data_IF_313756937664
#
_entry.id   IF_313756937664
#
_cell.length_a   1.000
_cell.length_b   1.000
_cell.length_c   1.000
_cell.angle_alpha   90.00
_cell.angle_beta   90.00
_cell.angle_gamma   90.00
#
_symmetry.space_group_name_H-M   'P 1'
#
loop_
_entity.id
_entity.type
_entity.pdbx_description
1 polymer ?
#
# COMPACT_ATOMS: atom_id res chain seq x y z
N UNK A 1 30.54 -9.05 14.31
CA UNK A 1 30.40 -7.47 13.59
C UNK A 1 29.51 -7.98 12.27
N UNK A 2 29.23 -9.08 11.78
CA UNK A 2 28.73 -9.69 10.74
C UNK A 2 27.06 -9.36 11.45
N UNK A 3 26.39 -9.62 12.13
CA UNK A 3 25.30 -10.08 13.17
C UNK A 3 24.75 -9.08 12.60
N UNK A 4 25.17 -7.60 13.37
CA UNK A 4 24.54 -6.80 13.27
C UNK A 4 24.34 -5.61 11.79
N UNK A 5 24.86 -6.16 10.86
CA UNK A 5 25.34 -6.05 9.35
C UNK A 5 24.21 -6.80 8.52
N UNK A 6 24.00 -7.82 9.23
CA UNK A 6 23.00 -8.60 8.47
C UNK A 6 21.47 -8.19 8.92
N UNK A 7 21.40 -7.69 10.54
CA UNK A 7 20.10 -7.38 10.99
C UNK A 7 19.65 -5.86 10.28
N UNK A 8 20.68 -4.90 10.26
CA UNK A 8 20.42 -3.74 9.38
C UNK A 8 20.18 -4.16 8.13
N UNK A 9 20.71 -5.09 7.54
CA UNK A 9 19.69 -5.43 5.68
C UNK A 9 18.99 -5.63 5.33
N UNK A 10 18.14 -6.83 6.53
CA UNK A 10 17.00 -7.18 6.73
C UNK A 10 15.75 -6.18 6.72
N UNK A 11 15.81 -5.11 7.84
CA UNK A 11 15.15 -3.86 7.80
C UNK A 11 15.51 -3.02 6.89
N UNK A 12 16.01 -2.95 6.18
CA UNK A 12 15.92 -2.50 4.80
C UNK A 12 15.21 -3.06 3.52
N UNK A 13 15.24 -3.99 3.67
CA UNK A 13 14.62 -4.86 2.56
C UNK A 13 13.34 -4.75 3.26
N UNK A 14 12.70 -5.00 4.15
CA UNK A 14 11.67 -4.96 4.67
C UNK A 14 10.79 -3.59 4.28
N UNK A 15 11.74 -2.22 4.19
CA UNK A 15 11.18 -0.67 4.09
C UNK A 15 10.89 -0.88 2.40
N UNK A 16 11.95 -1.85 1.45
CA UNK A 16 12.19 -1.47 0.32
C UNK A 16 10.65 -2.81 0.19
N UNK A 17 10.29 -3.72 0.46
CA UNK A 17 9.08 -4.70 0.30
C UNK A 17 8.10 -3.64 0.37
N UNK A 18 8.07 -2.83 1.25
CA UNK A 18 6.70 -1.99 1.83
C UNK A 18 6.54 -1.24 0.75
N UNK A 19 7.70 0.05 0.51
CA UNK A 19 7.67 0.68 -1.10
C UNK A 19 7.04 0.30 -2.39
N UNK A 20 7.44 -1.14 -2.23
CA UNK A 20 6.86 -1.51 -3.22
C UNK A 20 5.42 -1.86 -3.46
N UNK A 21 4.93 -2.40 -2.20
CA UNK A 21 3.56 -2.54 -2.19
C UNK A 21 2.67 -1.18 -2.50
N UNK A 22 3.29 -0.15 -1.76
CA UNK A 22 2.64 0.92 -1.91
C UNK A 22 2.73 1.52 -3.10
N UNK A 23 3.31 1.51 -4.10
CA UNK A 23 4.00 1.91 -5.38
C UNK A 23 2.67 1.02 -6.14
N UNK A 24 2.73 -0.34 -6.19
CA UNK A 24 2.19 -1.34 -6.87
C UNK A 24 0.73 -0.95 -6.80
N UNK A 25 0.01 -1.00 -5.40
CA UNK A 25 -1.25 -0.74 -4.85
C UNK A 25 -2.19 0.26 -5.06
N UNK A 26 -1.41 2.08 -5.27
CA UNK A 26 -1.40 2.85 -5.50
C UNK A 26 -1.78 3.28 -7.20
N UNK A 27 -0.65 2.47 -7.73
CA UNK A 27 -0.47 2.61 -9.35
C UNK A 27 -2.06 2.09 -9.81
N UNK A 28 -2.01 1.07 -9.63
CA UNK A 28 -2.95 -0.29 -10.19
C UNK A 28 -4.59 -0.03 -9.34
N UNK A 29 -4.73 0.98 -8.35
CA UNK A 29 -6.01 1.69 -7.83
C UNK A 29 -6.14 3.28 -9.00
N UNK A 30 -5.49 3.57 -9.35
CA UNK A 30 -5.40 4.89 -10.28
C UNK A 30 -5.56 4.07 -11.92
N UNK A 31 -5.13 2.91 -12.12
CA UNK A 31 -5.12 2.21 -13.36
C UNK A 31 -6.64 1.98 -13.37
N UNK A 32 -7.25 1.60 -12.54
CA UNK A 32 -9.10 0.52 -12.35
C UNK A 32 -9.85 2.28 -12.69
N UNK A 33 -9.35 3.05 -12.16
CA UNK A 33 -10.19 3.81 -12.10
C UNK A 33 -9.98 4.60 -13.77
N UNK A 34 -8.87 4.37 -14.53
CA UNK A 34 -9.05 4.57 -15.84
C UNK A 34 -9.26 4.19 -16.90
N UNK A 35 -9.17 2.56 -16.54
CA UNK A 35 -9.37 1.50 -17.81
C UNK A 35 -11.04 1.46 -18.13
N UNK A 36 -12.09 1.80 -16.92
CA UNK A 36 -13.30 2.24 -16.96
C UNK A 36 -13.89 2.99 -17.53
N UNK A 37 -12.96 4.10 -18.52
CA UNK A 37 -13.60 5.35 -19.40
C UNK A 37 -14.59 5.77 -18.80
N UNK A 38 -15.37 5.61 -17.12
CA UNK A 38 -16.09 5.84 -16.46
C UNK A 38 -16.15 7.05 -16.09
N UNK A 39 -17.63 7.80 -16.34
CA UNK A 39 -17.73 9.33 -15.38
C UNK A 39 -17.80 8.51 -13.96
N UNK A 40 -17.83 9.52 -12.65
CA UNK A 40 -17.83 8.92 -11.70
C UNK A 40 -17.30 7.93 -10.68
N UNK A 41 -15.85 7.89 -10.79
CA UNK A 41 -14.14 7.68 -10.32
C UNK A 41 -13.63 8.33 -9.38
N UNK A 42 -13.25 7.69 -8.04
CA UNK A 42 -12.52 9.05 -7.84
C UNK A 42 -11.75 9.96 -8.10
N UNK A 43 -11.18 9.76 -9.81
CA UNK A 43 -10.82 10.75 -9.94
C UNK A 43 -11.18 12.10 -10.09
N UNK A 44 -12.29 11.52 -11.02
CA UNK A 44 -13.67 12.74 -10.73
C UNK A 44 -14.48 13.09 -9.39
N UNK A 45 -14.44 12.66 -8.54
CA UNK A 45 -14.64 13.10 -7.06
C UNK A 45 -14.00 13.81 -6.56
N UNK A 46 -12.04 13.80 -6.77
CA UNK A 46 -11.44 14.64 -6.40
C UNK A 46 -11.08 15.83 -7.22
N UNK A 47 -11.96 15.97 -8.43
CA UNK A 47 -11.80 17.06 -9.61
C UNK A 47 -10.50 16.76 -10.42
N UNK A 48 -9.72 16.21 -10.72
CA UNK A 48 -8.30 15.39 -10.98
C UNK A 48 -8.56 15.15 -12.48
N UNK A 49 -9.64 15.49 -13.24
CA UNK A 49 -9.64 15.08 -14.55
C UNK A 49 -8.44 15.28 -15.36
N UNK A 50 -8.49 16.83 -15.04
CA UNK A 50 -7.48 17.58 -15.86
C UNK A 50 -6.11 17.92 -15.04
N UNK A 51 -5.87 17.05 -13.97
CA UNK A 51 -5.14 17.29 -13.53
C UNK A 51 -3.67 16.89 -14.01
N UNK A 52 -2.19 17.19 -14.05
CA UNK A 52 -1.18 16.46 -14.61
C UNK A 52 -1.13 14.94 -13.77
N UNK A 53 -0.16 13.96 -14.77
CA UNK A 53 0.54 13.21 -13.45
C UNK A 53 0.49 12.91 -12.71
N UNK A 54 1.89 13.66 -12.31
CA UNK A 54 2.23 14.01 -11.18
C UNK A 54 1.42 14.32 -9.80
N UNK A 55 0.31 15.06 -9.96
CA UNK A 55 -0.85 15.29 -9.22
C UNK A 55 -2.11 14.23 -8.62
N UNK A 56 -1.91 13.22 -10.08
CA UNK A 56 -2.80 11.69 -9.76
C UNK A 56 -2.39 10.97 -9.12
N UNK A 57 -0.96 10.88 -9.66
CA UNK A 57 -0.26 9.87 -8.37
C UNK A 57 0.35 9.94 -7.10
N UNK A 58 0.39 11.44 -6.88
CA UNK A 58 0.74 11.73 -5.47
C UNK A 58 -0.96 11.09 -4.38
N UNK A 59 -2.05 11.54 -5.30
CA UNK A 59 -3.15 11.13 -4.37
C UNK A 59 -3.23 9.60 -4.41
N UNK A 60 -3.14 8.94 -5.67
CA UNK A 60 -3.14 7.52 -5.58
C UNK A 60 -2.33 6.80 -4.63
N UNK A 61 -1.08 7.06 -4.53
CA UNK A 61 -0.15 7.00 -3.62
C UNK A 61 -0.13 7.26 -1.95
N UNK A 62 -1.43 8.63 -1.87
CA UNK A 62 -1.75 9.18 -0.58
C UNK A 62 -3.13 8.23 0.01
N UNK A 63 -3.70 7.42 -1.00
CA UNK A 63 -4.82 6.48 -0.30
C UNK A 63 -4.67 5.42 -0.44
N UNK A 64 -3.17 4.91 -1.29
CA UNK A 64 -2.67 3.46 -0.71
C UNK A 64 -1.76 3.46 0.41
N UNK A 65 -1.02 4.48 1.02
CA UNK A 65 -0.46 4.76 2.05
C UNK A 65 -1.47 4.76 3.11
N UNK A 66 -2.45 5.39 3.38
CA UNK A 66 -3.87 5.51 4.05
C UNK A 66 -4.33 4.11 4.70
N UNK A 67 -4.41 3.15 3.28
CA UNK A 67 -5.19 1.87 3.22
C UNK A 67 -3.85 1.09 3.68
N UNK A 68 -2.93 1.33 3.27
CA UNK A 68 -2.40 -0.16 3.81
C UNK A 68 -1.29 0.31 5.48
N UNK A 69 -1.70 1.72 5.73
CA UNK A 69 -1.38 1.87 7.36
C UNK A 69 -2.18 2.12 7.59
N UNK A 70 -3.67 1.18 7.67
CA UNK A 70 -4.53 1.22 8.11
C UNK A 70 -5.11 2.34 8.87
N UNK A 71 -4.94 3.63 8.22
CA UNK A 71 -4.85 4.92 9.02
C UNK A 71 -6.29 5.35 8.62
N UNK A 72 -6.70 5.20 7.10
CA UNK A 72 -7.99 5.03 6.64
C UNK A 72 -8.69 6.53 6.47
N UNK A 73 -8.29 7.74 6.13
CA UNK A 73 -9.28 9.01 6.56
C UNK A 73 -10.23 8.81 5.92
N UNK A 74 -10.43 8.28 5.10
CA UNK A 74 -11.81 7.81 4.30
C UNK A 74 -12.27 9.47 3.34
N UNK A 75 -11.07 10.46 2.63
CA UNK A 75 -11.28 11.21 2.22
C UNK A 75 -11.60 10.99 0.87
N UNK A 76 -10.04 9.91 0.01
CA UNK A 76 -10.42 9.61 -1.55
C UNK A 76 -11.16 7.83 -1.15
N UNK A 77 -12.49 7.89 -1.83
CA UNK A 77 -13.10 6.72 -1.42
C UNK A 77 -13.13 6.15 -2.86
N UNK A 78 -13.53 4.71 -3.20
CA UNK A 78 -13.68 4.19 -4.30
C UNK A 78 -15.01 4.53 -4.90
N UNK A 79 -15.65 4.93 -5.62
CA UNK A 79 -16.98 5.80 -6.31
C UNK A 79 -18.03 4.13 -7.21
N UNK A 80 -16.77 3.16 -7.95
CA UNK A 80 -17.45 2.32 -8.77
C UNK A 80 -17.51 1.46 -7.95
N UNK A 81 -18.18 0.21 -8.59
CA UNK A 81 -18.32 -0.91 -8.19
C UNK A 81 -17.02 -2.22 -8.32
N UNK A 82 -16.13 -1.55 -9.57
CA UNK A 82 -15.11 -2.14 -10.19
C UNK A 82 -13.95 -1.54 -8.84
N UNK A 83 -13.93 -0.50 -8.73
CA UNK A 83 -12.87 0.36 -7.77
C UNK A 83 -13.13 -0.21 -6.52
N UNK A 84 -14.53 -0.41 -5.66
CA UNK A 84 -14.73 -1.18 -4.42
C UNK A 84 -14.46 -2.14 -4.22
N UNK A 85 -14.63 -3.19 -5.32
CA UNK A 85 -13.98 -4.94 -5.89
C UNK A 85 -12.14 -4.82 -5.77
N UNK A 86 -11.97 -4.00 -6.16
CA UNK A 86 -10.11 -4.17 -6.27
C UNK A 86 -9.58 -3.65 -4.99
N UNK A 87 -10.30 -2.19 -4.41
CA UNK A 87 -10.18 -1.70 -3.19
C UNK A 87 -10.32 -3.13 -2.22
N UNK A 88 -11.56 -3.97 -2.06
CA UNK A 88 -11.44 -5.16 -1.26
C UNK A 88 -11.03 -5.63 -1.14
N UNK A 89 -10.39 -6.31 -2.16
CA UNK A 89 -9.17 -7.46 -2.60
C UNK A 89 -7.96 -7.01 -2.27
N UNK A 90 -7.43 -5.39 -2.61
CA UNK A 90 -6.50 -5.03 -2.10
C UNK A 90 -6.08 -5.04 -0.22
N UNK A 91 -7.31 -4.43 0.06
CA UNK A 91 -7.02 -4.54 1.84
C UNK A 91 -6.47 -5.88 2.11
N UNK A 92 -7.45 -7.04 1.70
CA UNK A 92 -7.25 -8.27 1.89
C UNK A 92 -5.91 -8.75 1.67
N UNK A 93 -4.89 -8.05 0.68
CA UNK A 93 -3.88 -8.54 0.18
C UNK A 93 -2.98 -7.77 1.55
N UNK A 94 -3.18 -6.66 1.54
CA UNK A 94 -2.44 -5.61 2.11
C UNK A 94 -2.61 -6.17 3.98
N UNK A 95 -3.42 -6.75 4.41
CA UNK A 95 -3.63 -6.97 6.00
C UNK A 95 -2.70 -8.42 5.52
N UNK A 96 -2.43 -9.36 4.76
CA UNK A 96 -1.90 -10.60 4.70
C UNK A 96 -0.52 -10.03 4.95
N UNK A 97 -0.19 -9.35 3.65
CA UNK A 97 0.82 -8.74 4.05
C UNK A 97 2.00 -8.25 5.15
N UNK A 98 0.69 -7.78 5.62
CA UNK A 98 1.04 -6.53 7.50
C UNK A 98 1.43 -8.11 8.27
N UNK A 99 0.19 -8.59 8.33
CA UNK A 99 0.54 -9.64 9.18
C UNK A 99 1.57 -11.18 9.03
N UNK A 100 2.22 -11.26 7.78
CA UNK A 100 3.62 -11.77 7.25
C UNK A 100 4.41 -10.85 7.95
N UNK A 101 4.87 -9.58 7.76
CA UNK A 101 5.93 -8.62 8.30
C UNK A 101 5.66 -8.65 9.49
N UNK A 102 4.73 -8.76 10.59
CA UNK A 102 4.71 -8.57 11.99
C UNK A 102 5.20 -10.14 12.35
N UNK A 103 5.06 -11.03 11.73
CA UNK A 103 5.20 -12.26 12.14
C UNK A 103 6.79 -12.74 11.79
N UNK A 104 7.36 -12.07 10.72
CA UNK A 104 8.61 -12.01 10.46
C UNK A 104 9.61 -11.83 11.72
N UNK A 105 8.86 -10.60 12.35
CA UNK A 105 9.48 -9.39 13.36
C UNK A 105 9.16 -10.06 14.92
N UNK A 106 8.66 -10.75 15.08
CA UNK A 106 8.45 -11.49 15.98
C UNK A 106 9.26 -12.95 15.84
N UNK A 107 9.52 -13.58 15.20
CA UNK A 107 10.21 -14.64 14.78
C UNK A 107 11.63 -14.44 15.11
N UNK A 108 11.88 -12.78 14.75
CA UNK A 108 13.58 -12.61 14.60
C UNK A 108 13.70 -12.19 16.38
N UNK A 109 12.84 -11.81 16.80
CA UNK A 109 13.03 -11.03 18.63
C UNK A 109 13.09 -12.41 19.23
N UNK A 110 11.93 -13.57 18.83
CA UNK A 110 11.81 -14.35 19.81
C UNK A 110 13.26 -15.74 19.53
N UNK A 111 13.74 -15.41 18.61
CA UNK A 111 15.43 -16.06 18.07
C UNK A 111 15.93 -15.45 18.57
N UNK A 112 16.10 -14.26 19.28
CA UNK A 112 17.21 -13.36 19.59
C UNK A 112 17.53 -13.83 21.43
N UNK A 113 15.75 -14.01 22.36
CA UNK A 113 15.58 -14.32 23.01
C UNK A 113 16.11 -15.49 23.67
N UNK A 114 15.45 -16.29 22.83
CA UNK A 114 16.89 -17.84 23.23
C UNK A 114 17.72 -18.13 22.91
N UNK A 115 18.41 -17.13 22.33
CA UNK A 115 20.08 -17.25 22.61
C UNK A 115 20.83 -16.27 23.33
N UNK A 116 20.16 -15.82 23.86
CA UNK A 116 20.86 -15.40 25.43
C UNK A 116 20.48 -16.09 26.48
#
# INVERSE_FOLDING_TARGET
SNTVGLQTYRVMLLYYKASQLVHWFGCFFHHVAVLGGETDTWVDHEGLLDAGVGRRYLESMYWSVSTLTTVGYGDIVPGKLGERMFAMLGMLSATTAFAYLLGTMASITSSLHYRR
#
